data_IF_263156471757
#
_entry.id   IF_263156471757
#
_cell.length_a   1.000
_cell.length_b   1.000
_cell.length_c   1.000
_cell.angle_alpha   90.00
_cell.angle_beta   90.00
_cell.angle_gamma   90.00
#
_symmetry.space_group_name_H-M   'P 1'
#
loop_
_entity.id
_entity.type
_entity.pdbx_description
1 polymer ?
#
# COMPACT_ATOMS: atom_id res chain seq x y z
N UNK A 1 -1.34 9.10 -14.70
CA UNK A 1 -0.20 8.56 -14.24
C UNK A 1 0.75 8.69 -16.08
N UNK A 2 1.80 9.67 -16.00
CA UNK A 2 2.11 9.42 -16.91
C UNK A 2 3.32 8.56 -17.02
N UNK A 3 3.63 7.84 -17.83
CA UNK A 3 4.36 5.92 -18.05
C UNK A 3 6.12 7.25 -17.95
N UNK A 4 6.72 6.83 -16.68
CA UNK A 4 7.90 7.45 -16.45
C UNK A 4 8.89 6.28 -16.92
N UNK A 5 9.66 6.26 -17.73
CA UNK A 5 10.92 5.36 -17.85
C UNK A 5 10.27 4.66 -18.98
N UNK A 6 9.71 4.70 -20.19
CA UNK A 6 8.88 4.18 -21.57
C UNK A 6 10.18 3.10 -21.85
N UNK A 7 11.40 3.89 -22.21
CA UNK A 7 12.85 3.19 -22.76
C UNK A 7 13.31 2.27 -21.77
N UNK A 8 13.14 2.39 -20.16
CA UNK A 8 13.82 1.07 -19.69
C UNK A 8 13.66 -0.10 -20.20
N UNK A 9 14.57 -1.00 -19.70
CA UNK A 9 14.22 -2.46 -20.23
C UNK A 9 13.86 -3.30 -18.98
N UNK A 10 14.29 -3.22 -18.10
CA UNK A 10 12.94 -3.48 -17.01
C UNK A 10 11.33 -3.47 -17.07
N UNK A 11 11.34 -2.23 -17.45
CA UNK A 11 10.25 -1.56 -17.48
C UNK A 11 9.20 -2.63 -18.41
N UNK A 12 10.19 -3.00 -20.15
CA UNK A 12 9.39 -3.40 -21.17
C UNK A 12 9.33 -4.82 -21.05
N UNK A 13 10.53 -5.19 -19.84
CA UNK A 13 10.71 -6.57 -19.51
C UNK A 13 9.67 -7.01 -18.31
N UNK A 14 8.96 -6.30 -17.52
CA UNK A 14 7.76 -6.17 -16.72
C UNK A 14 6.20 -6.52 -17.15
N UNK A 15 6.60 -5.05 -17.99
CA UNK A 15 5.19 -5.27 -19.26
C UNK A 15 5.18 -7.12 -20.04
N UNK A 16 5.88 -7.49 -20.73
CA UNK A 16 6.56 -8.66 -21.29
C UNK A 16 5.56 -9.95 -20.31
N UNK A 17 6.08 -9.61 -19.05
CA UNK A 17 5.81 -10.95 -17.87
C UNK A 17 4.23 -10.53 -17.68
N UNK A 18 3.71 -8.96 -17.84
CA UNK A 18 2.35 -9.47 -17.37
C UNK A 18 1.54 -9.99 -18.55
N UNK A 19 2.29 -9.96 -19.47
CA UNK A 19 1.34 -10.29 -20.73
C UNK A 19 0.16 -8.95 -21.43
N UNK A 20 0.01 -7.87 -20.58
CA UNK A 20 -0.49 -6.14 -21.32
C UNK A 20 0.47 -5.66 -20.50
N UNK A 21 0.19 -4.30 -21.22
CA UNK A 21 1.19 -2.95 -20.90
C UNK A 21 -0.23 -2.18 -19.74
N UNK A 22 0.03 -2.41 -18.37
CA UNK A 22 -0.76 -1.59 -17.19
C UNK A 22 -0.70 0.00 -17.36
N UNK A 23 -0.17 0.24 -18.29
CA UNK A 23 -0.42 1.67 -18.32
C UNK A 23 -1.58 2.63 -19.51
N UNK A 24 -1.53 1.77 -20.75
CA UNK A 24 -2.20 1.32 -21.92
C UNK A 24 -3.81 1.19 -21.04
N UNK A 25 -3.93 0.34 -19.45
CA UNK A 25 -5.34 0.02 -19.07
C UNK A 25 -5.24 0.46 -17.60
N UNK A 26 -4.76 1.47 -17.31
CA UNK A 26 -5.10 2.47 -15.64
C UNK A 26 -6.51 2.47 -15.92
N UNK A 27 -7.44 2.51 -16.66
CA UNK A 27 -9.09 2.81 -16.50
C UNK A 27 -9.89 1.04 -16.03
N UNK A 28 -9.08 0.22 -16.04
CA UNK A 28 -9.33 -1.11 -15.50
C UNK A 28 -8.80 -0.65 -14.02
N UNK A 29 -8.42 0.36 -13.33
CA UNK A 29 -8.52 0.45 -11.71
C UNK A 29 -7.44 -0.11 -10.83
N UNK A 30 -7.48 -1.28 -9.99
CA UNK A 30 -6.43 -1.95 -9.26
C UNK A 30 -5.96 -3.07 -10.11
N UNK A 31 -6.83 -3.79 -10.92
CA UNK A 31 -5.87 -4.46 -11.95
C UNK A 31 -4.33 -4.11 -12.53
N UNK A 32 -4.04 -2.97 -12.86
CA UNK A 32 -3.75 -2.20 -13.26
C UNK A 32 -2.63 -1.56 -13.21
N UNK A 33 -3.50 -0.44 -12.08
CA UNK A 33 -2.67 0.30 -10.99
C UNK A 33 -1.78 0.13 -10.36
N UNK A 34 -1.67 -1.60 -9.54
CA UNK A 34 -1.05 -2.18 -8.54
C UNK A 34 0.61 -2.27 -9.08
N UNK A 35 0.41 -3.04 -10.63
CA UNK A 35 1.24 -3.25 -11.42
C UNK A 35 2.30 -1.97 -12.19
N UNK A 36 1.89 -0.45 -12.00
CA UNK A 36 2.11 0.21 -13.12
C UNK A 36 3.35 1.00 -12.13
N UNK A 37 2.13 0.71 -10.77
CA UNK A 37 2.86 1.38 -9.49
C UNK A 37 3.99 0.56 -9.41
N UNK A 38 4.34 -0.82 -8.92
CA UNK A 38 5.66 -1.58 -9.00
C UNK A 38 6.54 -1.38 -10.09
N UNK A 39 6.19 -1.31 -11.04
CA UNK A 39 7.33 -0.99 -12.39
C UNK A 39 8.25 -0.04 -11.98
N UNK A 40 7.20 1.54 -11.96
CA UNK A 40 7.59 2.84 -11.90
C UNK A 40 8.48 2.64 -10.41
N UNK A 41 7.87 2.04 -9.02
CA UNK A 41 8.78 2.03 -8.37
C UNK A 41 10.12 1.39 -8.25
N UNK A 42 10.45 0.17 -8.77
CA UNK A 42 11.27 -1.08 -9.11
C UNK A 42 12.47 0.39 -10.02
N UNK A 43 11.79 0.86 -11.13
CA UNK A 43 12.62 1.28 -12.02
C UNK A 43 13.35 2.75 -12.05
N UNK A 44 12.26 3.83 -10.78
CA UNK A 44 13.66 4.33 -10.13
C UNK A 44 14.84 3.58 -9.09
N UNK A 45 14.02 2.85 -8.11
CA UNK A 45 14.89 2.25 -7.53
C UNK A 45 16.04 2.13 -8.60
N UNK A 46 16.74 1.27 -9.50
CA UNK A 46 17.62 0.45 -10.58
C UNK A 46 18.30 1.98 -10.82
N UNK A 47 17.58 3.17 -11.07
CA UNK A 47 18.14 4.33 -11.74
C UNK A 47 18.86 5.23 -10.81
N UNK A 48 18.65 4.94 -9.28
CA UNK A 48 19.03 5.43 -8.46
C UNK A 48 20.45 5.57 -8.25
N UNK A 49 20.77 6.22 -7.05
CA UNK A 49 22.18 6.39 -6.73
C UNK A 49 21.72 4.49 -5.62
N UNK A 50 22.68 3.68 -5.79
CA UNK A 50 22.89 2.47 -5.10
C UNK A 50 23.60 2.74 -3.40
N UNK A 51 23.54 4.18 -3.15
CA UNK A 51 23.81 3.78 -1.84
C UNK A 51 23.08 2.75 -0.52
N UNK A 52 22.91 1.63 -0.26
CA UNK A 52 22.38 0.93 0.52
C UNK A 52 22.06 1.78 1.91
N UNK A 53 20.63 1.41 1.96
CA UNK A 53 19.56 2.26 2.59
C UNK A 53 19.86 1.79 4.19
N UNK A 54 19.80 2.07 4.78
CA UNK A 54 19.76 1.61 7.08
C UNK A 54 18.30 0.91 6.74
N UNK A 55 17.34 0.87 6.24
CA UNK A 55 15.99 0.38 5.89
C UNK A 55 14.91 0.77 4.74
N UNK A 56 13.92 -0.01 4.11
CA UNK A 56 12.99 0.44 3.42
C UNK A 56 11.46 0.31 4.30
N UNK A 57 11.06 1.02 3.24
CA UNK A 57 9.09 0.56 3.84
C UNK A 57 8.55 0.97 2.46
N UNK A 58 7.22 -0.15 1.83
CA UNK A 58 6.41 0.81 1.17
C UNK A 58 4.99 0.18 1.69
N UNK A 59 3.94 1.50 1.18
CA UNK A 59 3.03 1.49 1.95
C UNK A 59 1.52 0.25 0.64
N UNK A 60 1.35 -0.24 1.35
CA UNK A 60 0.12 -1.64 1.10
C UNK A 60 1.21 -2.27 -0.51
N UNK A 61 0.68 -1.94 -2.03
CA UNK A 61 1.49 -2.22 -2.83
C UNK A 61 2.89 -1.97 -2.69
N UNK A 62 3.21 -0.98 -1.90
CA UNK A 62 4.75 -0.87 -1.80
C UNK A 62 5.99 -1.55 -1.10
N UNK A 63 4.75 -2.48 -0.30
CA UNK A 63 5.80 -3.71 0.52
C UNK A 63 6.43 -4.41 -0.17
N UNK A 64 6.20 -4.74 -1.48
CA UNK A 64 6.04 -5.77 -3.05
C UNK A 64 7.53 -5.00 -3.62
N UNK A 65 7.60 -3.39 -3.48
CA UNK A 65 8.88 -2.98 -3.99
C UNK A 65 9.77 -2.66 -3.47
N UNK A 66 9.75 -2.78 -2.23
CA UNK A 66 10.58 -2.64 -0.90
C UNK A 66 11.08 -3.76 -0.65
N UNK A 67 10.53 -4.62 -0.67
CA UNK A 67 10.74 -6.58 -0.60
C UNK A 67 11.76 -6.91 -1.60
N UNK A 68 11.22 -6.16 -3.05
CA UNK A 68 12.24 -6.39 -4.21
C UNK A 68 13.88 -5.77 -4.45
N UNK A 69 13.43 -4.67 -4.24
CA UNK A 69 14.41 -3.39 -3.45
C UNK A 69 15.63 -4.12 -2.87
N UNK A 70 15.41 -5.14 -1.58
CA UNK A 70 15.76 -5.74 -0.67
C UNK A 70 16.29 -7.21 -1.27
N UNK A 71 16.10 -7.52 -2.44
CA UNK A 71 16.93 -9.11 -3.10
C UNK A 71 15.47 -10.01 -2.05
N UNK A 72 14.76 -9.72 -1.39
CA UNK A 72 14.17 -11.04 -0.74
C UNK A 72 12.84 -11.28 -1.68
N UNK A 73 12.56 -10.77 -2.97
CA UNK A 73 11.62 -11.17 -4.29
C UNK A 73 12.24 -10.89 -5.29
N UNK A 74 12.66 -12.14 -5.75
CA UNK A 74 12.89 -11.96 -7.62
C UNK A 74 12.06 -11.00 -8.52
N UNK A 75 12.70 -10.04 -8.94
CA UNK A 75 11.88 -8.96 -9.59
C UNK A 75 10.95 -9.90 -10.68
N UNK A 76 10.72 -11.12 -11.74
CA UNK A 76 10.17 -11.80 -12.23
C UNK A 76 8.98 -12.42 -11.34
N UNK A 77 9.14 -12.78 -9.91
CA UNK A 77 8.27 -13.49 -9.36
C UNK A 77 7.29 -12.34 -8.68
N UNK A 78 7.39 -10.92 -8.16
CA UNK A 78 7.25 -9.79 -7.82
C UNK A 78 6.47 -9.37 -8.83
N UNK A 79 6.88 -9.24 -9.97
CA UNK A 79 5.71 -8.84 -10.56
C UNK A 79 4.55 -9.95 -11.22
N UNK A 80 4.78 -11.07 -11.22
CA UNK A 80 3.85 -12.00 -11.19
C UNK A 80 2.95 -11.93 -9.65
N UNK A 81 3.24 -11.68 -8.80
CA UNK A 81 3.02 -11.64 -7.30
C UNK A 81 1.96 -10.57 -7.47
N UNK A 82 2.26 -9.37 -8.04
CA UNK A 82 2.04 -8.41 -7.87
C UNK A 82 0.38 -7.78 -8.77
N UNK A 83 0.88 -9.03 -9.64
CA UNK A 83 -0.31 -9.39 -10.46
C UNK A 83 -1.47 -10.04 -10.22
N UNK A 84 -0.82 -11.23 -9.60
CA UNK A 84 -1.76 -12.03 -8.83
C UNK A 84 -3.12 -11.09 -7.50
N UNK A 85 -1.98 -10.29 -6.97
CA UNK A 85 -2.66 -9.67 -5.59
C UNK A 85 -3.75 -8.28 -6.21
N UNK A 86 -3.18 -7.96 -7.03
CA UNK A 86 -4.28 -6.80 -8.10
C UNK A 86 -5.08 -7.34 -8.81
N UNK A 87 -5.12 -8.78 -9.50
CA UNK A 87 -6.48 -9.40 -9.48
C UNK A 87 -7.25 -10.34 -8.19
N UNK A 88 -6.49 -10.07 -7.57
CA UNK A 88 -7.51 -11.39 -6.39
C UNK A 88 -8.28 -9.76 -5.37
N UNK A 89 -7.59 -9.06 -5.39
CA UNK A 89 -8.06 -8.06 -4.88
C UNK A 89 -9.29 -7.34 -5.29
N UNK A 90 -8.95 -6.93 -6.86
CA UNK A 90 -10.52 -6.52 -8.00
C UNK A 90 -11.14 -7.51 -7.66
N UNK A 91 -10.69 -8.68 -7.97
CA UNK A 91 -11.95 -9.50 -7.98
C UNK A 91 -13.38 -9.71 -6.40
N UNK A 92 -12.31 -9.41 -5.20
CA UNK A 92 -12.74 -9.71 -3.92
C UNK A 92 -13.62 -8.13 -4.18
N UNK A 93 -13.28 -6.77 -4.65
CA UNK A 93 -13.94 -6.13 -5.16
C UNK A 93 -15.39 -5.87 -5.54
N UNK A 94 -15.02 -6.89 -6.71
CA UNK A 94 -16.35 -7.43 -7.38
C UNK A 94 -17.50 -7.95 -6.80
N UNK A 95 -17.41 -8.70 -5.54
CA UNK A 95 -18.73 -9.35 -4.62
C UNK A 95 -18.90 -8.78 -4.20
N UNK A 96 -18.58 -7.71 -3.30
CA UNK A 96 -19.55 -6.92 -2.56
C UNK A 96 -19.29 -5.49 -2.64
N UNK A 97 -19.88 -4.41 -2.87
CA UNK A 97 -19.97 -3.32 -2.92
C UNK A 97 -19.77 -2.84 -1.56
N UNK A 98 -17.80 -2.17 -1.64
CA UNK A 98 -17.46 -1.90 -0.79
C UNK A 98 -16.65 -0.39 -0.96
N UNK A 99 -16.07 0.32 -0.51
CA UNK A 99 -15.13 2.31 -0.87
C UNK A 99 -14.46 2.29 0.66
N UNK A 100 -13.90 3.32 -0.04
CA UNK A 100 -12.71 3.74 1.41
C UNK A 100 -13.31 5.28 1.25
N UNK A 101 -12.89 5.54 2.52
CA UNK A 101 -13.55 7.55 2.97
C UNK A 101 -12.06 7.46 4.21
N UNK A 102 -11.05 8.65 3.00
CA UNK A 102 -10.45 9.56 3.83
C UNK A 102 -11.08 10.48 4.82
N UNK A 103 -10.58 10.15 6.37
CA UNK A 103 -11.15 11.13 7.43
C UNK A 103 -10.02 12.26 7.53
N UNK A 104 -10.09 13.68 7.06
CA UNK A 104 -9.12 13.97 6.89
C UNK A 104 -9.19 15.28 8.17
N UNK A 105 -8.33 16.12 9.09
CA UNK A 105 -8.12 16.58 10.13
C UNK A 105 -8.62 15.85 11.42
N UNK A 106 -9.02 14.21 11.27
CA UNK A 106 -9.37 14.04 12.19
C UNK A 106 -8.78 13.44 13.54
N UNK A 107 -8.72 13.07 14.77
CA UNK A 107 -8.22 12.58 15.68
C UNK A 107 -8.40 10.89 15.74
N UNK A 108 -7.53 10.24 16.45
CA UNK A 108 -7.47 8.85 15.51
C UNK A 108 -8.51 8.00 16.41
N UNK A 109 -8.88 8.33 17.76
CA UNK A 109 -9.48 8.10 18.71
C UNK A 109 -11.26 7.95 18.60
N UNK A 110 -11.30 9.61 17.83
CA UNK A 110 -12.50 9.65 17.61
C UNK A 110 -13.19 9.20 16.53
N UNK A 111 -12.20 8.84 15.32
CA UNK A 111 -12.10 8.34 14.03
C UNK A 111 -12.05 6.87 14.34
N UNK A 112 -11.82 6.23 15.04
CA UNK A 112 -11.72 4.77 15.92
C UNK A 112 -13.25 4.58 16.46
N UNK A 113 -13.74 5.48 16.97
CA UNK A 113 -15.25 5.79 17.41
C UNK A 113 -15.83 5.36 16.56
N UNK A 114 -15.81 6.03 15.85
CA UNK A 114 -17.18 6.38 14.71
C UNK A 114 -16.85 4.69 13.55
N UNK A 115 -15.55 4.25 13.43
CA UNK A 115 -15.66 3.45 12.67
C UNK A 115 -16.15 2.34 13.23
N UNK A 116 -16.29 2.14 14.32
CA UNK A 116 -16.93 1.05 15.13
C UNK A 116 -18.03 0.95 15.55
N UNK A 117 -18.47 2.42 15.38
CA UNK A 117 -20.57 2.54 15.67
C UNK A 117 -21.26 2.14 13.87
N UNK A 118 -20.19 2.74 12.93
CA UNK A 118 -20.48 2.32 11.41
C UNK A 118 -19.90 1.07 11.03
N UNK A 119 -19.36 0.31 11.68
CA UNK A 119 -18.78 -1.99 11.07
C UNK A 119 -18.17 -1.21 10.19
N UNK A 120 -17.02 0.00 10.08
CA UNK A 120 -15.71 -0.12 9.35
C UNK A 120 -14.54 -0.45 9.74
N UNK A 121 -13.58 -0.70 9.32
CA UNK A 121 -12.23 -0.88 9.48
C UNK A 121 -11.56 0.27 9.07
N UNK A 122 -10.20 0.35 10.13
CA UNK A 122 -9.37 1.08 9.88
C UNK A 122 -8.39 0.42 8.99
N UNK A 123 -8.32 1.00 7.50
CA UNK A 123 -7.71 0.47 6.64
C UNK A 123 -6.25 1.02 6.25
N UNK A 124 -6.30 2.52 6.51
CA UNK A 124 -4.48 3.71 7.14
C UNK A 124 -4.55 3.85 7.97
N UNK A 125 -3.39 4.38 9.00
CA UNK A 125 -3.25 5.32 9.82
C UNK A 125 -1.62 6.29 8.71
N UNK A 126 -2.52 6.73 8.38
CA UNK A 126 -1.10 7.33 7.05
C UNK A 126 -0.45 8.73 7.83
N UNK A 127 -0.86 9.27 8.46
CA UNK A 127 -0.30 10.39 9.38
C UNK A 127 -0.90 10.98 10.32
N UNK A 128 -0.67 12.35 11.29
CA UNK A 128 -1.61 13.02 12.52
C UNK A 128 -2.81 14.07 11.29
N UNK A 129 -3.86 13.40 11.78
CA UNK A 129 -4.79 13.96 10.57
C UNK A 129 -5.67 13.49 9.17
N UNK A 130 -4.97 12.13 9.16
CA UNK A 130 -4.92 11.64 7.63
C UNK A 130 -4.92 10.52 8.03
N UNK A 131 -6.59 9.71 8.27
CA UNK A 131 -6.68 8.27 8.39
C UNK A 131 -7.75 7.66 7.63
N UNK A 132 -8.18 6.29 7.04
CA UNK A 132 -8.46 5.69 6.35
C UNK A 132 -9.21 4.93 6.54
N UNK A 133 -11.01 4.98 6.38
CA UNK A 133 -11.82 3.90 7.06
C UNK A 133 -12.26 3.04 5.77
N UNK A 134 -12.43 1.50 5.60
CA UNK A 134 -13.25 1.07 4.69
C UNK A 134 -14.00 0.16 5.02
N UNK A 135 -15.07 -0.20 4.26
CA UNK A 135 -15.83 -0.91 4.74
C UNK A 135 -17.70 -1.14 3.08
N UNK A 136 -18.34 -1.08 3.93
CA UNK A 136 -19.45 -1.82 2.94
C UNK A 136 -19.66 -0.48 2.65
N UNK A 137 -20.33 0.02 1.36
CA UNK A 137 -20.28 1.71 0.61
C UNK A 137 -21.19 2.40 1.52
N UNK A 138 -22.32 2.01 2.09
CA UNK A 138 -23.40 2.51 2.51
C UNK A 138 -22.25 3.05 4.04
N UNK A 139 -22.27 2.55 4.45
CA UNK A 139 -20.89 2.68 5.61
C UNK A 139 -20.45 3.81 5.80
N UNK A 140 -19.15 3.78 4.38
CA UNK A 140 -18.49 4.62 3.99
C UNK A 140 -19.35 6.51 3.32
N UNK A 141 -20.30 6.43 3.06
CA UNK A 141 -21.24 7.62 2.77
C UNK A 141 -21.75 7.77 4.03
N UNK A 142 -22.47 6.93 5.44
CA UNK A 142 -22.16 7.29 6.77
C UNK A 142 -21.32 8.37 7.28
N UNK A 143 -20.02 7.80 7.02
CA UNK A 143 -18.81 8.18 7.13
C UNK A 143 -18.48 9.54 6.94
N UNK A 144 -18.85 9.65 6.17
CA UNK A 144 -18.73 11.17 5.21
C UNK A 144 -19.74 11.90 5.53
N UNK A 145 -20.56 11.47 5.78
CA UNK A 145 -21.88 12.33 6.79
C UNK A 145 -21.58 12.90 8.03
N UNK A 146 -20.74 11.59 8.70
CA UNK A 146 -21.29 12.10 10.38
C UNK A 146 -19.23 12.73 10.64
N UNK A 147 -18.28 12.88 9.45
CA UNK A 147 -17.30 13.58 9.73
C UNK A 147 -16.94 14.70 10.12
N UNK A 148 -18.08 15.33 9.73
CA UNK A 148 -17.68 16.53 10.22
C UNK A 148 -18.41 17.06 11.73
N UNK A 149 -19.32 16.11 12.08
CA UNK A 149 -19.73 15.65 13.75
C UNK A 149 -18.34 15.31 14.63
N UNK A 150 -17.29 14.86 14.02
CA UNK A 150 -15.75 14.66 15.08
C UNK A 150 -14.54 15.26 14.66
N UNK A 151 -15.24 17.04 14.00
CA UNK A 151 -14.60 17.74 13.85
C UNK A 151 -13.38 17.61 12.11
N UNK A 152 -13.71 16.63 11.43
CA UNK A 152 -13.04 16.32 10.17
C UNK A 152 -13.64 16.01 9.38
N UNK A 153 -13.25 16.46 7.99
CA UNK A 153 -13.75 15.98 6.71
C UNK A 153 -13.56 14.36 5.98
N UNK A 154 -14.59 14.12 5.83
CA UNK A 154 -14.81 12.87 5.01
C UNK A 154 -14.66 12.83 3.80
N UNK A 155 -13.15 12.07 2.75
CA UNK A 155 -13.40 11.81 1.39
C UNK A 155 -13.33 11.06 0.87
N UNK A 156 -14.53 10.15 0.22
CA UNK A 156 -14.08 9.12 -0.56
C UNK A 156 -13.60 9.10 -1.60
N UNK A 157 -12.69 7.79 -1.31
CA UNK A 157 -11.57 7.90 -2.02
C UNK A 157 -12.16 6.62 -3.47
N UNK A 158 -11.34 7.27 -4.81
CA UNK A 158 -11.91 6.78 -5.88
C UNK A 158 -11.26 5.26 -6.25
N UNK A 159 -11.46 4.50 -5.73
CA UNK A 159 -11.19 2.90 -5.73
C UNK A 159 -11.95 2.07 -5.93
N UNK A 160 -11.80 0.72 -6.25
CA UNK A 160 -12.65 -0.25 -6.94
C UNK A 160 -13.61 -0.81 -5.28
N UNK A 161 -13.17 -0.83 -4.37
CA UNK A 161 -13.06 -1.85 -3.15
C UNK A 161 -12.98 -1.57 -1.67
N UNK A 162 -13.22 -2.21 -0.63
CA UNK A 162 -12.82 -2.01 0.81
C UNK A 162 -11.87 -2.99 1.39
N UNK A 163 -10.31 -2.11 0.34
CA UNK A 163 -9.04 -2.44 0.49
C UNK A 163 -8.47 -2.15 2.10
N UNK A 164 -7.82 -3.60 2.90
CA UNK A 164 -7.37 -3.25 4.00
C UNK A 164 -8.80 -3.55 5.47
N UNK A 165 -9.76 -4.37 4.41
CA UNK A 165 -10.84 -5.23 5.59
C UNK A 165 -11.15 -6.50 5.71
N UNK A 166 -11.88 -6.99 6.78
CA UNK A 166 -12.08 -8.37 6.37
C UNK A 166 -13.28 -8.65 4.97
N UNK A 167 -13.46 -7.51 4.34
CA UNK A 167 -13.65 -7.90 2.64
C UNK A 167 -12.83 -8.04 1.54
N UNK A 168 -11.47 -8.40 1.72
CA UNK A 168 -10.46 -8.76 1.19
C UNK A 168 -10.13 -10.39 1.68
N UNK A 169 -11.14 -10.69 2.89
CA UNK A 169 -10.85 -11.99 3.33
C UNK A 169 -10.59 -13.02 1.31
N UNK A 170 -11.45 -12.86 0.67
CA UNK A 170 -11.29 -13.79 -0.74
C UNK A 170 -9.79 -13.58 -1.50
N UNK A 171 -9.37 -12.29 -1.32
CA UNK A 171 -8.05 -12.11 -1.90
C UNK A 171 -7.05 -12.28 -0.97
N UNK A 172 -7.22 -12.41 0.05
CA UNK A 172 -5.99 -12.98 0.50
C UNK A 172 -5.85 -14.51 0.73
N UNK A 173 -6.81 -15.36 0.62
CA UNK A 173 -6.59 -16.70 0.39
C UNK A 173 -6.07 -16.83 -0.91
N UNK A 174 -6.48 -16.49 -2.21
CA UNK A 174 -5.86 -16.31 -3.74
C UNK A 174 -4.45 -15.81 -3.39
N UNK A 175 -3.87 -14.33 -2.72
CA UNK A 175 -2.53 -14.41 -2.20
C UNK A 175 -1.78 -15.55 -1.85
N UNK A 176 -2.26 -16.02 -0.60
CA UNK A 176 -1.73 -16.64 -0.53
C UNK A 176 -1.30 -18.35 -0.96
N UNK A 177 -1.89 -18.63 -1.57
CA UNK A 177 -1.68 -19.52 -2.85
C UNK A 177 -0.66 -18.71 -3.65
N UNK A 178 -0.76 -17.78 -4.40
CA UNK A 178 0.60 -17.21 -5.11
C UNK A 178 2.11 -16.84 -4.20
N UNK A 179 1.71 -16.62 -2.93
CA UNK A 179 3.03 -16.33 -2.24
C UNK A 179 3.95 -17.70 -1.82
N UNK A 180 2.88 -19.33 -1.84
CA UNK A 180 2.93 -20.27 -1.07
C UNK A 180 4.04 -20.68 -2.44
N UNK A 181 3.65 -20.62 -3.82
CA UNK A 181 4.33 -20.47 -4.71
C UNK A 181 5.76 -20.10 -5.73
N UNK A 182 6.11 -18.91 -4.35
CA UNK A 182 7.08 -17.89 -4.97
C UNK A 182 8.27 -18.38 -3.77
N UNK A 183 9.09 -18.02 -4.72
CA UNK A 183 10.54 -18.42 -3.54
C UNK A 183 10.88 -17.18 -2.96
N UNK A 184 10.96 -16.67 -1.26
CA UNK A 184 11.59 -15.72 -1.01
C UNK A 184 12.69 -15.54 0.16
N UNK A 185 13.21 -14.72 -0.08
CA UNK A 185 14.48 -14.84 0.63
C UNK A 185 14.71 -14.01 1.81
N UNK A 186 15.82 -13.82 2.54
CA UNK A 186 15.89 -13.18 3.59
C UNK A 186 16.26 -12.02 2.83
N UNK A 187 15.76 -10.48 3.59
CA UNK A 187 15.96 -9.12 2.42
C UNK A 187 17.75 -9.13 3.15
N UNK A 188 17.81 -8.38 1.98
CA UNK A 188 19.45 -7.76 1.75
C UNK A 188 19.62 -6.81 3.71
N UNK A 189 18.66 -5.67 3.36
CA UNK A 189 18.26 -4.59 4.47
C UNK A 189 16.79 -4.40 4.98
N UNK A 190 16.85 -3.84 6.04
CA UNK A 190 15.58 -4.49 6.97
C UNK A 190 14.54 -3.83 5.74
N UNK A 191 13.30 -4.49 6.09
CA UNK A 191 12.02 -3.93 5.06
C UNK A 191 10.97 -3.88 6.21
N UNK A 192 10.58 -2.70 6.55
CA UNK A 192 8.99 -2.87 7.79
C UNK A 192 8.06 -3.32 7.44
N UNK A 193 7.46 -4.31 8.09
CA UNK A 193 6.04 -4.38 7.39
C UNK A 193 4.86 -3.31 7.91
N UNK A 194 4.21 -3.01 7.30
CA UNK A 194 2.76 -2.36 7.36
C UNK A 194 1.94 -3.05 8.69
N UNK A 195 2.06 -4.03 8.99
CA UNK A 195 0.82 -4.65 10.17
C UNK A 195 1.55 -3.94 11.68
N UNK A 196 3.22 -4.97 11.51
CA UNK A 196 3.94 -4.99 12.77
C UNK A 196 4.81 -3.58 13.13
N UNK A 197 4.88 -2.93 12.17
CA UNK A 197 5.90 -1.64 12.11
C UNK A 197 7.29 -1.91 12.33
N UNK A 198 7.50 -3.07 12.71
CA UNK A 198 8.80 -3.78 12.75
C UNK A 198 9.21 -4.57 11.05
N UNK A 199 11.10 -4.74 10.76
CA UNK A 199 11.12 -5.65 10.12
C UNK A 199 10.60 -7.02 9.89
N UNK A 200 9.77 -7.71 8.74
CA UNK A 200 9.20 -8.85 8.23
C UNK A 200 10.09 -10.07 8.81
N UNK A 201 9.19 -10.81 9.57
CA UNK A 201 9.27 -12.04 10.72
C UNK A 201 9.02 -13.13 9.28
N UNK A 202 7.67 -13.27 8.64
CA UNK A 202 7.01 -14.45 8.10
C UNK A 202 6.46 -13.30 7.13
N UNK A 203 7.21 -13.15 6.03
CA UNK A 203 7.35 -12.32 4.51
C UNK A 203 5.84 -12.75 3.94
N UNK A 204 5.68 -14.11 4.02
CA UNK A 204 4.28 -14.70 3.33
C UNK A 204 3.08 -14.50 3.99
N UNK A 205 3.27 -14.85 5.11
CA UNK A 205 1.94 -14.53 6.45
C UNK A 205 1.21 -12.92 6.88
N UNK A 206 2.85 -12.33 6.56
CA UNK A 206 2.19 -10.75 6.80
C UNK A 206 1.77 -10.17 5.59
N UNK A 207 2.59 -10.57 4.51
CA UNK A 207 1.50 -10.09 3.10
C UNK A 207 0.85 -10.31 2.83
N UNK A 208 -0.31 -12.02 2.95
CA UNK A 208 -1.15 -11.74 3.03
C UNK A 208 -2.14 -11.16 4.02
N UNK A 209 -1.83 -11.13 5.55
CA UNK A 209 -2.36 -10.46 6.22
C UNK A 209 -2.73 -8.95 6.04
N UNK A 210 -1.63 -8.36 5.49
CA UNK A 210 -1.60 -6.97 5.29
C UNK A 210 -3.41 -6.83 4.56
N UNK A 211 -3.50 -7.69 3.66
CA UNK A 211 -4.85 -7.08 2.58
C UNK A 211 -6.03 -7.31 3.84
N UNK A 212 -5.89 -7.53 4.89
CA UNK A 212 -7.05 -7.59 6.23
C UNK A 212 -6.45 -6.67 6.99
N UNK A 213 -5.64 -6.42 6.99
CA UNK A 213 -5.06 -5.09 8.28
C UNK A 213 -4.56 -4.42 8.05
N UNK A 214 -4.93 -3.08 8.80
CA UNK A 214 -4.83 -1.72 8.61
C UNK A 214 -3.26 -1.46 7.82
N UNK A 215 -3.00 -0.50 7.59
CA UNK A 215 -1.41 0.16 6.76
C UNK A 215 -1.19 0.91 8.14
N UNK A 216 -0.19 0.58 9.10
CA UNK A 216 0.20 1.61 10.09
C UNK A 216 1.47 2.34 9.74
N UNK A 217 0.99 3.13 8.83
CA UNK A 217 2.07 3.97 7.98
C UNK A 217 3.08 5.12 8.86
N UNK A 218 2.14 5.88 9.57
CA UNK A 218 2.39 6.69 10.65
C UNK A 218 3.15 6.05 11.68
N UNK A 219 2.92 4.91 12.01
CA UNK A 219 3.85 4.19 13.48
C UNK A 219 5.57 3.66 12.36
N UNK A 220 5.13 3.22 11.13
CA UNK A 220 5.99 2.81 10.33
C UNK A 220 7.46 4.26 10.41
N UNK A 221 6.87 5.16 9.93
CA UNK A 221 7.35 6.30 9.72
C UNK A 221 8.41 6.79 11.24
N UNK A 222 7.72 7.15 11.88
CA UNK A 222 8.38 6.81 13.38
C UNK A 222 9.17 5.84 14.14
N UNK A 223 8.79 4.80 13.50
CA UNK A 223 9.88 2.88 13.55
C UNK A 223 11.08 3.83 13.03
N UNK A 224 11.23 4.05 11.28
CA UNK A 224 12.33 4.29 10.59
C UNK A 224 12.95 5.69 10.98
N UNK A 225 12.70 6.65 12.03
CA UNK A 225 12.99 7.74 12.65
C UNK A 225 13.82 7.34 13.73
N UNK A 226 12.84 6.48 14.59
CA UNK A 226 13.98 5.57 15.99
C UNK A 226 14.97 4.89 15.74
N UNK A 227 15.20 4.10 14.49
CA UNK A 227 16.11 3.77 13.39
C UNK A 227 17.44 4.43 13.44
N UNK A 228 16.99 5.75 13.37
CA UNK A 228 18.03 6.54 13.10
C UNK A 228 17.75 7.31 11.70
N UNK A 229 17.11 6.84 10.97
CA UNK A 229 16.93 7.47 9.31
C UNK A 229 16.73 9.30 9.56
N UNK A 230 17.71 9.71 8.83
CA UNK A 230 17.70 11.49 8.52
C UNK A 230 17.14 11.55 7.36
N UNK A 231 17.39 10.72 6.23
CA UNK A 231 17.03 11.29 4.94
C UNK A 231 15.62 10.20 4.51
N UNK A 232 15.17 10.74 3.38
CA UNK A 232 14.19 9.18 3.14
C UNK A 232 13.89 9.79 1.14
N UNK A 233 14.20 9.01 0.57
CA UNK A 233 13.89 8.73 -1.02
C UNK A 233 12.33 7.95 -0.91
N UNK A 234 11.88 8.66 -1.96
CA UNK A 234 10.69 7.92 -2.64
C UNK A 234 10.40 7.39 -3.65
N UNK A 235 10.18 6.28 -3.98
CA UNK A 235 10.64 5.94 -5.12
C UNK A 235 9.15 5.55 -5.88
N UNK A 236 9.09 6.00 -7.03
CA UNK A 236 7.24 5.86 -7.87
C UNK A 236 6.77 7.05 -8.05
N UNK A 237 5.55 6.68 -8.61
CA UNK A 237 5.40 8.33 -9.21
C UNK A 237 4.85 9.15 -8.55
N UNK A 238 4.82 10.38 -8.47
CA UNK A 238 4.11 11.50 -7.87
C UNK A 238 5.23 12.03 -6.27
N UNK A 239 4.20 12.10 -5.60
CA UNK A 239 5.01 12.60 -4.10
C UNK A 239 4.35 12.65 -3.09
N UNK A 240 3.15 11.42 -2.94
CA UNK A 240 2.58 11.29 -1.74
C UNK A 240 3.10 11.04 -0.36
N UNK A 241 4.06 9.78 -0.39
CA UNK A 241 4.56 9.73 0.43
C UNK A 241 5.48 10.53 1.10
N UNK A 242 6.55 11.23 0.57
CA UNK A 242 7.34 12.39 0.67
C UNK A 242 6.16 13.72 1.72
N UNK A 243 4.81 13.84 1.09
CA UNK A 243 3.76 14.20 1.76
C UNK A 243 3.55 14.11 3.64
N UNK A 244 3.43 12.79 3.40
CA UNK A 244 3.14 11.97 4.18
C UNK A 244 4.44 11.97 5.53
N UNK A 245 5.60 11.76 4.79
CA UNK A 245 7.00 11.61 6.17
C UNK A 245 7.03 13.53 6.22
N UNK A 246 6.54 14.38 5.72
CA UNK A 246 6.94 15.67 5.84
C UNK A 246 5.56 16.29 6.74
N UNK A 247 4.54 15.34 7.07
CA UNK A 247 3.69 15.59 8.60
C UNK A 247 3.56 15.00 9.21
N UNK A 248 4.30 13.26 9.33
CA UNK A 248 4.13 12.81 10.28
C UNK A 248 5.64 13.39 11.12
N UNK A 249 6.94 13.52 10.53
CA UNK A 249 8.12 13.57 11.34
C UNK A 249 8.41 15.09 11.64
N UNK A 250 7.71 16.30 11.14
CA UNK A 250 7.31 17.60 11.14
C UNK A 250 6.59 17.83 12.67
N UNK A 251 5.92 16.75 12.97
CA UNK A 251 5.27 17.17 13.92
C UNK A 251 5.60 16.58 15.19
N UNK A 252 6.53 15.76 14.98
CA UNK A 252 7.24 15.24 15.49
C UNK A 252 8.37 15.82 16.42
N UNK A 253 8.99 17.07 15.89
CA UNK A 253 10.00 17.79 16.15
C UNK A 253 9.76 19.03 17.16
#
# INVERSE_FOLDING_TARGET
MEEPHRDNPLLQRGIELLGFDPFERLADGTRSHQPALFLCSICQWVSGDRATPLAAAGHSLGEYAALTAAGAIEFEDAVRLVKARADAMADAADMQSGGMVAMLGGELDDVLALADDLDLSLANDNAPGQIVLSGAMERVDDAVTRAEDIGCRGKKLDVGGAFHSPLMAPAADALRTALDATDIKKPAFGVLSNGSTEPFTDIRAELAENLLSPVRWRETLLALQAMGATDYVECGPGAVLRGLVKRTLRAAA
#
